data_IF_157572766014
#
_entry.id   IF_157572766014
#
_cell.length_a   1.000
_cell.length_b   1.000
_cell.length_c   1.000
_cell.angle_alpha   90.00
_cell.angle_beta   90.00
_cell.angle_gamma   90.00
#
_symmetry.space_group_name_H-M   'P 1'
#
loop_
_entity.id
_entity.type
_entity.pdbx_description
1 polymer ?
#
# COMPACT_ATOMS: atom_id res chain seq x y z
N UNK A 1 13.02 -8.95 -4.82
CA UNK A 1 11.74 -9.40 -4.88
C UNK A 1 10.72 -8.47 -4.74
N UNK A 2 10.18 -8.39 -6.01
CA UNK A 2 8.87 -7.23 -6.18
C UNK A 2 8.00 -7.87 -6.37
N UNK A 3 7.07 -7.35 -4.81
CA UNK A 3 5.58 -7.57 -4.56
C UNK A 3 4.90 -6.87 -4.20
N UNK A 4 3.84 -6.44 -4.33
CA UNK A 4 2.47 -5.66 -3.35
C UNK A 4 1.94 -5.87 -2.32
N UNK A 5 2.41 -5.25 -1.34
CA UNK A 5 2.41 -5.35 0.34
C UNK A 5 1.10 -4.22 0.90
N UNK A 6 0.78 -4.89 1.64
CA UNK A 6 -0.73 -3.56 2.34
C UNK A 6 -0.31 -3.97 4.21
N UNK A 7 -0.33 -2.23 4.18
CA UNK A 7 -0.91 -2.25 5.76
C UNK A 7 -1.44 -1.29 6.31
N UNK A 8 -2.60 -2.00 7.15
CA UNK A 8 -3.42 -1.50 7.94
C UNK A 8 -3.35 -0.26 8.50
N UNK A 9 -3.92 0.83 8.44
CA UNK A 9 -3.38 2.39 9.70
C UNK A 9 -4.41 1.92 10.70
N UNK A 10 -4.25 1.94 11.84
CA UNK A 10 -4.42 1.69 13.08
C UNK A 10 -5.19 2.92 13.46
N UNK A 11 -6.68 2.76 13.87
CA UNK A 11 -7.50 4.00 13.85
C UNK A 11 -8.28 4.78 13.09
N UNK A 12 -7.82 4.08 11.76
CA UNK A 12 -8.23 4.70 10.26
C UNK A 12 -8.81 3.58 9.83
N UNK A 13 -10.26 4.44 8.84
CA UNK A 13 -10.44 3.45 7.72
C UNK A 13 -9.62 3.17 6.40
N UNK A 14 -8.30 2.69 6.37
CA UNK A 14 -7.87 3.01 5.51
C UNK A 14 -6.46 1.69 5.60
N UNK A 15 -6.03 1.14 4.06
CA UNK A 15 -5.52 0.07 4.15
C UNK A 15 -4.14 0.81 2.89
N UNK A 16 -3.27 0.74 3.61
CA UNK A 16 -1.92 1.63 1.96
C UNK A 16 -1.31 0.28 1.87
N UNK A 17 -1.19 0.40 0.27
CA UNK A 17 -0.81 -0.83 -0.71
C UNK A 17 0.20 -0.06 -1.03
N UNK A 18 1.61 -0.86 -1.17
CA UNK A 18 3.05 -0.02 -1.31
C UNK A 18 3.53 -1.14 -1.87
N UNK A 19 4.54 -1.04 -2.67
CA UNK A 19 5.88 -1.36 -3.22
C UNK A 19 7.41 -1.12 -2.12
N UNK A 20 8.29 -2.51 -2.07
CA UNK A 20 9.89 -1.95 -1.98
C UNK A 20 10.25 -1.64 -3.58
N UNK A 21 10.73 -0.26 -4.23
CA UNK A 21 11.19 -0.45 -4.66
C UNK A 21 12.71 0.66 -4.80
N UNK A 22 13.85 0.42 -5.70
CA UNK A 22 15.09 1.27 -6.24
C UNK A 22 14.36 2.16 -6.70
N UNK A 23 14.17 3.86 -6.19
CA UNK A 23 14.23 5.09 -7.01
C UNK A 23 15.47 5.92 -7.15
N UNK A 24 16.28 6.50 -7.98
CA UNK A 24 17.12 6.72 -7.99
C UNK A 24 18.36 6.05 -7.21
N UNK A 25 18.75 4.97 -7.23
CA UNK A 25 19.77 4.86 -6.09
C UNK A 25 19.25 4.32 -4.80
N UNK A 26 18.44 4.34 -4.21
CA UNK A 26 17.88 4.59 -2.94
C UNK A 26 16.78 3.48 -2.98
N UNK A 27 16.29 2.69 -1.76
CA UNK A 27 15.29 1.58 -1.61
C UNK A 27 14.34 2.34 -0.61
N UNK A 28 13.15 2.39 -1.32
CA UNK A 28 12.03 3.40 -0.94
C UNK A 28 10.47 2.87 -1.07
N UNK A 29 9.99 3.24 -0.36
CA UNK A 29 8.37 2.33 -0.53
C UNK A 29 7.27 3.54 -0.91
N UNK A 30 6.83 2.99 -2.16
CA UNK A 30 5.77 3.72 -3.01
C UNK A 30 5.06 3.05 -2.68
N UNK A 31 3.80 4.18 -2.13
CA UNK A 31 2.62 3.68 -1.67
C UNK A 31 2.00 3.86 -3.73
N UNK A 32 1.32 2.61 -3.60
CA UNK A 32 0.46 2.46 -5.17
C UNK A 32 -1.23 2.67 -4.71
N UNK A 33 -1.58 2.50 -3.53
CA UNK A 33 -2.67 2.76 -3.16
C UNK A 33 -3.27 3.15 -2.04
N UNK A 34 -4.40 4.01 -2.04
CA UNK A 34 -4.96 4.24 -0.75
C UNK A 34 -6.40 3.63 -0.52
N UNK A 35 -6.59 2.81 0.54
CA UNK A 35 -8.11 1.87 0.39
C UNK A 35 -8.68 2.25 1.46
N UNK A 36 -9.80 3.26 1.04
CA UNK A 36 -10.81 2.83 2.55
C UNK A 36 -11.08 1.96 2.27
N UNK A 37 -11.31 1.23 3.81
CA UNK A 37 -12.11 0.35 4.01
C UNK A 37 -13.43 -0.37 3.79
N UNK A 38 -14.16 0.79 3.43
CA UNK A 38 -15.66 0.70 3.14
C UNK A 38 -15.88 0.42 2.06
N UNK A 39 -14.80 0.39 1.12
CA UNK A 39 -14.60 0.29 -1.09
C UNK A 39 -15.52 -1.23 -0.43
N UNK A 40 -16.58 -1.23 -1.51
CA UNK A 40 -17.66 -2.11 -1.59
C UNK A 40 -16.59 -3.08 -2.78
N UNK A 41 -15.81 -4.20 -2.43
CA UNK A 41 -15.12 -5.06 -2.88
C UNK A 41 -15.86 -6.50 -3.47
N UNK A 42 -15.58 -6.13 -5.04
CA UNK A 42 -16.70 -7.05 -5.60
C UNK A 42 -16.08 -8.58 -5.15
N UNK A 43 -16.58 -9.61 -4.14
CA UNK A 43 -16.92 -10.65 -3.97
C UNK A 43 -16.59 -11.05 -4.91
#
# INVERSE_FOLDING_TARGET
>A
MSGTYEKSLDRHPYIVSYELREVAGRESIVIVRVIHTSRDWPH
#
